data_IF_806782831668
#
_entry.id   IF_806782831668
#
_cell.length_a   1.000
_cell.length_b   1.000
_cell.length_c   1.000
_cell.angle_alpha   90.00
_cell.angle_beta   90.00
_cell.angle_gamma   90.00
#
_symmetry.space_group_name_H-M   'P 1'
#
loop_
_entity.id
_entity.type
_entity.pdbx_description
1 polymer ?
#
# COMPACT_ATOMS: atom_id res chain seq x y z
N UNK A 1 19.53 -3.90 5.45
CA UNK A 1 18.54 -4.53 6.32
C UNK A 1 17.72 -4.90 5.85
N UNK A 2 16.65 -5.80 6.40
CA UNK A 2 15.51 -6.65 5.42
C UNK A 2 14.62 -6.26 5.43
N UNK A 3 14.29 -5.73 3.74
CA UNK A 3 13.23 -5.93 3.45
C UNK A 3 11.91 -6.17 3.88
N UNK A 4 11.24 -5.56 4.15
CA UNK A 4 9.90 -6.15 5.04
C UNK A 4 8.51 -5.82 3.95
N UNK A 5 7.64 -7.07 3.52
CA UNK A 5 6.71 -6.85 3.14
C UNK A 5 5.51 -6.43 3.76
N UNK A 6 4.84 -6.19 2.86
CA UNK A 6 2.76 -5.83 3.18
C UNK A 6 2.01 -6.20 2.42
N UNK A 7 1.59 -6.96 3.09
CA UNK A 7 -0.33 -6.63 2.34
C UNK A 7 -1.21 -5.45 2.44
N UNK A 8 -0.96 -4.59 1.27
CA UNK A 8 -1.86 -3.11 1.13
C UNK A 8 -3.05 -3.74 0.73
N UNK A 9 -4.05 -3.02 1.46
CA UNK A 9 -5.54 -3.26 0.73
C UNK A 9 -5.80 -1.84 0.70
N UNK A 10 -6.84 -1.47 -0.56
CA UNK A 10 -6.66 -0.08 -1.05
C UNK A 10 -8.41 0.14 -2.40
N UNK A 11 -8.55 0.61 -1.76
CA UNK A 11 -10.08 1.10 -2.43
C UNK A 11 -9.25 1.59 -4.22
N UNK A 12 -9.79 0.29 -5.04
CA UNK A 12 -9.26 0.74 -6.34
C UNK A 12 -10.48 0.80 -7.63
N UNK A 13 -10.38 1.13 -8.27
CA UNK A 13 -11.39 1.33 -10.03
C UNK A 13 -10.86 -0.55 -10.57
N UNK A 14 -11.98 -1.07 -10.74
CA UNK A 14 -11.91 -2.15 -11.59
C UNK A 14 -11.14 -1.49 -13.13
N UNK A 15 -10.66 -1.92 -13.53
CA UNK A 15 -9.90 -1.87 -14.79
C UNK A 15 -10.85 -2.30 -16.15
N UNK A 16 -11.95 -3.61 -15.67
CA UNK A 16 -12.96 -3.58 -16.58
C UNK A 16 -13.71 -3.17 -16.19
N UNK A 17 -14.13 -2.38 -15.60
CA UNK A 17 -15.64 -1.59 -14.88
C UNK A 17 -15.10 -0.34 -14.23
N UNK A 18 -14.61 0.31 -14.82
CA UNK A 18 -13.98 1.77 -14.21
C UNK A 18 -15.20 2.81 -13.45
N UNK A 19 -16.56 2.22 -12.91
CA UNK A 19 -17.36 2.67 -12.40
C UNK A 19 -17.53 2.12 -11.13
N UNK A 20 -17.10 1.01 -10.91
CA UNK A 20 -17.04 0.02 -9.48
C UNK A 20 -15.98 0.24 -8.74
N UNK A 21 -15.90 0.80 -7.52
CA UNK A 21 -15.22 0.70 -6.70
C UNK A 21 -15.08 -0.78 -5.93
N UNK A 22 -13.60 -1.09 -6.16
CA UNK A 22 -13.05 -2.44 -5.55
C UNK A 22 -12.12 -2.92 -4.69
N UNK A 23 -12.41 -3.07 -2.85
CA UNK A 23 -11.18 -3.62 -2.67
C UNK A 23 -10.29 -4.36 -3.32
N UNK A 24 -8.94 -3.66 -3.19
CA UNK A 24 -7.87 -4.28 -3.96
C UNK A 24 -6.44 -4.49 -2.82
N UNK A 25 -6.01 -5.68 -3.26
CA UNK A 25 -4.69 -6.07 -2.67
C UNK A 25 -3.68 -6.27 -3.30
N UNK A 26 -2.71 -5.49 -2.67
CA UNK A 26 -0.88 -5.78 -3.42
C UNK A 26 -0.05 -5.47 -2.22
N UNK A 27 0.84 -7.28 -2.45
CA UNK A 27 2.12 -7.26 -2.08
C UNK A 27 3.38 -5.49 -2.32
N UNK A 28 3.60 -5.15 -1.24
CA UNK A 28 4.86 -3.60 -1.63
C UNK A 28 5.20 -3.59 0.08
N UNK A 29 6.57 -2.90 -0.79
CA UNK A 29 7.34 -2.32 0.65
C UNK A 29 6.78 -0.78 0.77
N UNK A 30 7.50 -0.58 2.29
CA UNK A 30 6.64 0.75 2.59
C UNK A 30 7.93 1.33 2.72
N UNK A 31 8.33 2.78 2.27
CA UNK A 31 9.19 3.41 2.63
C UNK A 31 8.64 3.86 4.22
N UNK A 32 9.68 4.21 5.02
CA UNK A 32 10.14 4.77 6.13
C UNK A 32 8.81 5.92 6.36
N UNK A 33 9.03 7.03 5.18
CA UNK A 33 8.00 8.16 5.33
C UNK A 33 6.51 7.95 5.12
N UNK A 34 6.04 6.90 4.94
CA UNK A 34 4.92 6.47 4.30
C UNK A 34 4.56 6.02 5.79
N UNK A 35 5.13 4.31 6.00
CA UNK A 35 4.90 4.18 7.90
C UNK A 35 4.89 5.22 8.55
N UNK A 36 5.72 6.19 8.33
CA UNK A 36 5.31 7.24 9.43
C UNK A 36 4.33 7.88 9.47
N UNK A 37 3.79 8.40 7.98
CA UNK A 37 2.60 9.20 7.77
C UNK A 37 1.51 8.38 8.60
N UNK A 38 1.49 6.95 7.91
CA UNK A 38 0.56 5.80 8.77
C UNK A 38 -0.31 5.85 10.42
N UNK A 39 1.39 6.06 11.27
CA UNK A 39 1.59 5.85 12.16
C UNK A 39 1.09 7.95 13.26
N UNK A 40 1.26 8.28 12.30
CA UNK A 40 1.46 9.82 13.01
C UNK A 40 -0.07 10.50 12.95
N UNK A 41 -0.69 10.53 13.70
CA UNK A 41 -2.11 11.14 13.48
C UNK A 41 -1.89 12.64 13.47
N UNK A 42 -1.25 13.27 14.17
CA UNK A 42 -0.74 14.70 14.70
C UNK A 42 -0.14 15.86 13.50
N UNK A 43 0.13 14.57 11.84
CA UNK A 43 0.34 15.80 11.02
C UNK A 43 -0.47 15.64 9.82
N UNK A 44 -0.70 17.09 9.39
CA UNK A 44 -1.69 17.80 8.41
C UNK A 44 -1.78 15.99 6.87
N UNK A 45 -2.78 14.96 6.99
CA UNK A 45 -2.48 13.82 6.81
C UNK A 45 -2.02 14.04 5.01
N UNK A 46 -1.17 12.93 4.30
CA UNK A 46 -0.82 13.35 3.03
C UNK A 46 -1.74 13.09 1.98
N UNK A 47 -1.68 14.20 1.17
CA UNK A 47 -2.98 13.46 0.30
C UNK A 47 -2.26 12.08 -0.94
N UNK A 48 -1.38 11.50 -0.85
CA UNK A 48 -0.86 10.35 -1.53
C UNK A 48 -0.15 10.02 -0.51
N UNK A 49 0.06 8.34 -0.48
CA UNK A 49 1.20 7.10 0.11
C UNK A 49 1.72 6.48 -1.26
N UNK A 50 3.08 6.43 -0.40
CA UNK A 50 3.81 6.05 -1.26
C UNK A 50 4.44 4.85 -1.26
N UNK A 51 3.94 3.58 -1.86
CA UNK A 51 4.57 2.23 -2.22
C UNK A 51 5.60 1.87 -3.08
N UNK A 52 6.22 0.97 -2.89
CA UNK A 52 7.15 -0.18 -3.72
C UNK A 52 6.79 -1.20 -4.48
N UNK A 53 6.52 -1.56 -5.57
CA UNK A 53 5.90 -2.83 -5.97
C UNK A 53 7.23 -3.94 -5.82
N UNK A 54 7.01 -5.14 -5.62
CA UNK A 54 8.08 -6.35 -5.71
C UNK A 54 9.03 -6.33 -7.02
N UNK A 55 8.94 -5.35 -8.03
CA UNK A 55 9.69 -5.04 -9.27
C UNK A 55 10.67 -4.14 -8.99
N UNK A 56 10.59 -3.52 -7.77
CA UNK A 56 10.55 -2.34 -7.60
C UNK A 56 10.37 -0.65 -8.20
N UNK A 57 9.15 -0.81 -8.79
CA UNK A 57 8.14 0.48 -9.07
C UNK A 57 7.75 0.96 -8.03
N UNK A 58 7.41 2.51 -8.45
CA UNK A 58 6.67 3.16 -7.34
C UNK A 58 5.07 2.62 -7.88
N UNK A 59 4.21 2.73 -6.42
CA UNK A 59 2.72 2.59 -6.41
C UNK A 59 2.62 3.73 -5.84
N UNK A 60 1.95 5.13 -5.91
CA UNK A 60 0.99 5.94 -5.86
C UNK A 60 -0.28 5.81 -4.72
N UNK A 61 -0.62 6.18 -4.11
CA UNK A 61 -1.97 5.81 -3.54
C UNK A 61 -2.76 7.09 -3.12
N UNK A 62 -3.81 7.63 -3.20
CA UNK A 62 -4.49 8.89 -2.84
C UNK A 62 -5.07 8.30 -1.53
N UNK A 63 -4.27 9.05 -0.16
CA UNK A 63 -4.63 8.53 1.57
C UNK A 63 -5.41 8.01 1.69
N UNK A 64 -7.19 8.73 1.31
CA UNK A 64 -8.17 8.33 1.05
C UNK A 64 -8.44 7.05 0.17
N UNK A 65 -8.42 6.74 -0.40
CA UNK A 65 -8.13 4.93 -0.83
C UNK A 65 -8.03 4.36 0.46
N UNK A 66 -6.44 4.72 0.93
CA UNK A 66 -5.68 3.36 1.73
C UNK A 66 -6.79 2.76 2.82
N UNK A 67 -7.33 1.16 3.02
CA UNK A 67 -8.13 1.09 3.28
C UNK A 67 -6.96 0.03 4.91
N UNK A 68 -5.94 -0.86 4.67
CA UNK A 68 -5.32 -1.32 5.67
C UNK A 68 -3.97 -1.80 5.13
N UNK A 69 -2.99 -2.14 6.23
CA UNK A 69 -1.44 -2.57 5.54
C UNK A 69 -1.35 -3.36 6.82
N UNK A 70 -0.91 -4.89 6.38
CA UNK A 70 -0.79 -5.83 6.97
C UNK A 70 0.42 -6.12 6.78
N UNK A 71 1.37 -6.76 7.67
CA UNK A 71 2.38 -6.96 8.07
C UNK A 71 2.60 -8.86 7.29
N UNK A 72 3.71 -8.81 6.64
CA UNK A 72 3.54 -10.27 6.09
C UNK A 72 4.52 -11.35 6.98
N UNK A 73 3.70 -12.44 7.53
CA UNK A 73 4.90 -12.63 8.58
C UNK A 73 5.36 -14.57 7.69
N UNK A 74 6.94 -14.99 7.35
CA UNK A 74 6.69 -15.96 6.76
C UNK A 74 7.76 -15.56 5.10
N UNK A 75 8.18 -16.79 4.32
CA UNK A 75 8.94 -16.60 3.33
C UNK A 75 7.84 -16.39 2.32
N UNK A 76 7.85 -15.19 1.78
CA UNK A 76 7.27 -15.16 0.13
C UNK A 76 7.51 -16.42 -0.66
N UNK A 77 7.02 -17.88 -0.61
CA UNK A 77 6.79 -18.47 -1.34
C UNK A 77 5.53 -17.99 -2.88
N UNK A 78 6.39 -17.57 -3.69
CA UNK A 78 6.40 -17.18 -5.46
C UNK A 78 6.31 -18.56 -6.10
N UNK A 79 4.52 -19.16 -5.80
CA UNK A 79 4.02 -19.92 -6.65
C UNK A 79 4.05 -19.22 -8.29
#
# INVERSE_FOLDING_TARGET
MKDEYYHLTYWGWNNDEPTVLRLCTKIVLVPSETMAALVTTNVRPPVALKFIEGDGQDFILNAADYHSLERIYGEINSQ
#
